data_IF_356113430394
#
_entry.id   IF_356113430394
#
_cell.length_a   1.000
_cell.length_b   1.000
_cell.length_c   1.000
_cell.angle_alpha   90.00
_cell.angle_beta   90.00
_cell.angle_gamma   90.00
#
_symmetry.space_group_name_H-M   'P 1'
#
loop_
_entity.id
_entity.type
_entity.pdbx_description
1 polymer ?
#
# COMPACT_ATOMS: atom_id res chain seq x y z
N UNK A 1 -15.18 -40.72 -13.02
CA UNK A 1 -15.63 -39.85 -11.59
C UNK A 1 -16.96 -38.95 -11.67
N UNK A 2 -17.43 -38.42 -10.74
CA UNK A 2 -18.44 -37.54 -10.68
C UNK A 2 -18.33 -36.25 -11.14
N UNK A 3 -17.46 -35.85 -11.18
CA UNK A 3 -16.77 -34.15 -11.37
C UNK A 3 -16.45 -34.06 -12.38
N UNK A 4 -16.41 -32.62 -13.05
CA UNK A 4 -15.73 -32.15 -14.09
C UNK A 4 -14.89 -30.58 -13.72
N UNK A 5 -13.53 -30.97 -14.29
CA UNK A 5 -12.93 -29.83 -13.31
C UNK A 5 -11.93 -29.14 -14.87
N UNK A 6 -12.14 -27.76 -14.95
CA UNK A 6 -11.53 -27.31 -15.58
C UNK A 6 -10.44 -26.35 -15.26
N UNK A 7 -9.29 -26.24 -15.81
CA UNK A 7 -7.99 -25.64 -15.44
C UNK A 7 -7.83 -24.28 -16.29
N UNK A 8 -7.58 -23.19 -15.80
CA UNK A 8 -7.07 -21.99 -16.01
C UNK A 8 -6.23 -21.39 -15.46
N UNK A 9 -5.18 -21.39 -16.94
CA UNK A 9 -3.97 -20.41 -16.69
C UNK A 9 -3.74 -19.31 -15.97
N UNK A 10 -2.93 -18.67 -15.15
CA UNK A 10 -2.90 -18.09 -13.95
C UNK A 10 -1.48 -17.45 -14.00
N UNK A 11 -0.87 -17.49 -15.16
CA UNK A 11 0.79 -17.00 -15.13
C UNK A 11 1.32 -16.03 -14.14
N UNK A 12 2.14 -16.00 -13.43
CA UNK A 12 2.74 -14.73 -12.46
C UNK A 12 1.56 -14.52 -11.31
N UNK A 13 0.25 -15.20 -10.81
CA UNK A 13 0.08 -14.93 -10.10
C UNK A 13 -0.25 -15.97 -9.04
N UNK A 14 1.00 -15.97 -7.90
CA UNK A 14 2.38 -15.52 -8.53
C UNK A 14 3.38 -16.21 -9.28
N UNK A 15 3.38 -17.34 -9.56
CA UNK A 15 4.43 -18.21 -10.28
C UNK A 15 3.70 -18.26 -11.46
N UNK A 16 5.26 -18.25 -12.81
CA UNK A 16 4.90 -18.28 -13.76
C UNK A 16 4.04 -19.16 -14.56
N UNK A 17 4.48 -20.42 -13.64
CA UNK A 17 3.20 -21.69 -14.18
C UNK A 17 1.83 -21.89 -13.65
N UNK A 18 1.08 -20.85 -12.67
CA UNK A 18 0.34 -21.27 -11.98
C UNK A 18 -1.07 -21.30 -12.58
N UNK A 19 -1.67 -22.60 -12.09
CA UNK A 19 -3.03 -22.67 -12.91
C UNK A 19 -4.18 -22.79 -11.39
N UNK A 20 -5.14 -22.15 -12.11
CA UNK A 20 -6.03 -22.40 -11.11
C UNK A 20 -7.33 -23.55 -11.83
N UNK A 21 -7.83 -24.24 -10.62
CA UNK A 21 -8.86 -25.51 -10.94
C UNK A 21 -9.91 -25.17 -10.69
N UNK A 22 -11.32 -25.22 -11.55
CA UNK A 22 -12.37 -25.10 -10.99
C UNK A 22 -13.03 -26.41 -11.41
N UNK A 23 -13.61 -26.71 -10.18
CA UNK A 23 -14.84 -27.61 -10.21
C UNK A 23 -16.23 -27.53 -10.57
N UNK A 24 -17.20 -27.50 -11.79
CA UNK A 24 -18.54 -27.25 -11.99
C UNK A 24 -19.11 -27.68 -11.53
N UNK A 25 -19.02 -29.09 -11.41
CA UNK A 25 -20.17 -29.63 -9.73
C UNK A 25 -20.51 -29.01 -8.59
N UNK A 26 -19.38 -28.94 -8.19
CA UNK A 26 -19.47 -28.66 -7.14
C UNK A 26 -19.64 -26.59 -6.43
N UNK A 27 -19.29 -26.23 -7.98
CA UNK A 27 -18.57 -24.92 -8.21
C UNK A 27 -17.72 -24.04 -7.29
N UNK A 28 -16.77 -25.20 -7.23
CA UNK A 28 -15.71 -24.61 -6.48
C UNK A 28 -14.50 -24.02 -7.16
N UNK A 29 -13.87 -23.10 -6.99
CA UNK A 29 -12.65 -22.33 -7.63
C UNK A 29 -11.60 -22.98 -6.44
N UNK A 30 -10.55 -23.92 -6.66
CA UNK A 30 -9.27 -23.96 -6.25
C UNK A 30 -8.32 -22.64 -6.86
N UNK A 31 -7.95 -21.54 -5.92
CA UNK A 31 -7.59 -20.33 -6.53
C UNK A 31 -5.74 -20.36 -6.37
N UNK A 32 -5.35 -21.31 -5.78
CA UNK A 32 -3.69 -21.59 -5.70
C UNK A 32 -3.89 -20.00 -4.52
N UNK A 33 -2.62 -19.69 -5.02
CA UNK A 33 -2.14 -18.41 -3.64
C UNK A 33 -3.47 -16.95 -4.05
N UNK A 34 -3.94 -16.88 -4.84
CA UNK A 34 -5.24 -16.29 -5.13
C UNK A 34 -6.32 -15.78 -3.86
N UNK A 35 -6.72 -14.96 -3.24
CA UNK A 35 -7.69 -14.69 -2.41
C UNK A 35 -7.17 -15.61 -1.62
N UNK A 36 -5.89 -15.89 -0.75
CA UNK A 36 -5.03 -15.93 0.30
C UNK A 36 -4.76 -14.89 0.92
N UNK A 37 -4.52 -14.89 2.35
CA UNK A 37 -4.29 -14.31 3.42
C UNK A 37 -2.73 -14.59 4.48
N UNK A 38 -1.97 -13.57 4.61
CA UNK A 38 -1.28 -14.36 5.61
C UNK A 38 -1.72 -14.38 6.97
N UNK A 39 -0.91 -15.02 8.10
CA UNK A 39 -1.56 -15.57 9.54
C UNK A 39 -2.11 -16.95 9.38
N UNK A 40 -2.38 -17.70 10.60
CA UNK A 40 -3.17 -18.55 11.26
C UNK A 40 -4.52 -18.50 11.16
N UNK A 41 -5.08 -20.03 10.76
CA UNK A 41 -6.48 -19.89 10.77
C UNK A 41 -7.23 -19.17 11.85
N UNK A 42 -6.80 -19.50 13.52
CA UNK A 42 -7.29 -19.79 14.49
C UNK A 42 -6.84 -18.39 15.21
N UNK A 43 -6.19 -17.67 14.30
CA UNK A 43 -6.36 -16.04 14.73
C UNK A 43 -7.27 -14.99 14.18
N UNK A 44 -8.35 -14.13 15.18
CA UNK A 44 -9.57 -13.09 14.68
C UNK A 44 -8.64 -11.90 14.20
N UNK A 45 -7.98 -11.91 13.22
CA UNK A 45 -7.70 -10.65 12.00
C UNK A 45 -8.15 -10.65 10.76
N UNK A 46 -8.58 -9.62 10.58
CA UNK A 46 -9.56 -8.80 9.67
C UNK A 46 -8.84 -9.29 7.92
N UNK A 47 -9.59 -9.87 7.22
CA UNK A 47 -8.94 -10.75 6.34
C UNK A 47 -8.57 -10.03 5.24
N UNK A 48 -8.93 -9.01 5.08
CA UNK A 48 -8.93 -7.60 3.89
C UNK A 48 -7.63 -6.92 4.48
N UNK A 49 -7.20 -7.18 5.73
CA UNK A 49 -5.93 -6.52 6.31
C UNK A 49 -4.78 -7.23 5.76
N UNK A 50 -4.49 -8.41 6.01
CA UNK A 50 -3.72 -9.74 6.07
C UNK A 50 -3.35 -10.02 4.56
N UNK A 51 -4.85 -10.37 3.40
CA UNK A 51 -4.84 -10.24 2.44
C UNK A 51 -3.91 -9.13 1.67
N UNK A 52 -4.67 -8.31 1.85
CA UNK A 52 -4.12 -6.88 1.54
C UNK A 52 -2.32 -6.70 1.51
N UNK A 53 -1.76 -6.81 2.75
CA UNK A 53 -0.68 -7.33 3.41
C UNK A 53 -0.12 -8.48 2.31
N UNK A 54 -0.29 -9.54 2.17
CA UNK A 54 0.43 -10.77 1.40
C UNK A 54 -0.07 -10.58 -0.36
N UNK A 55 -1.05 -9.63 -0.73
CA UNK A 55 -1.28 -9.36 -2.02
C UNK A 55 0.19 -8.48 -2.60
N UNK A 56 0.21 -7.09 -1.82
CA UNK A 56 0.84 -6.38 -2.20
C UNK A 56 2.38 -6.49 -1.87
N UNK A 57 2.85 -7.62 -1.17
CA UNK A 57 4.47 -7.64 -0.85
C UNK A 57 4.28 -9.29 -1.62
N UNK A 58 3.83 -9.74 -2.03
CA UNK A 58 3.83 -10.88 -3.07
C UNK A 58 3.84 -10.78 -4.72
N UNK A 59 1.94 -10.42 -5.20
CA UNK A 59 1.63 -10.28 -6.06
C UNK A 59 1.83 -8.94 -6.92
N UNK A 60 2.09 -8.06 -5.92
CA UNK A 60 1.78 -6.33 -6.48
C UNK A 60 2.35 -5.95 -7.73
N UNK A 61 3.02 -6.47 -8.39
CA UNK A 61 3.55 -6.06 -9.47
C UNK A 61 2.99 -6.72 -10.71
N UNK A 62 2.49 -7.60 -10.48
CA UNK A 62 1.53 -8.61 -11.03
C UNK A 62 0.02 -8.22 -11.66
N UNK A 63 -0.40 -6.84 -11.24
CA UNK A 63 -1.79 -6.40 -11.41
C UNK A 63 -2.52 -7.09 -13.03
N UNK A 64 -1.56 -6.81 -14.05
CA UNK A 64 -2.22 -6.98 -15.06
C UNK A 64 -2.29 -8.87 -15.19
N UNK A 65 -1.81 -9.66 -14.91
CA UNK A 65 -2.26 -10.86 -14.58
C UNK A 65 -2.74 -11.65 -14.15
N UNK A 66 -3.38 -10.55 -12.82
CA UNK A 66 -4.27 -10.52 -11.93
C UNK A 66 -5.56 -10.59 -12.70
N UNK A 67 -5.74 -9.52 -13.13
CA UNK A 67 -6.81 -9.10 -14.31
C UNK A 67 -7.37 -9.87 -15.01
N UNK A 68 -6.36 -10.29 -15.76
CA UNK A 68 -6.13 -11.28 -17.22
C UNK A 68 -7.23 -12.72 -16.21
N UNK A 69 -6.61 -12.83 -15.04
CA UNK A 69 -7.41 -14.53 -14.17
C UNK A 69 -8.38 -14.16 -13.72
N UNK A 70 -9.03 -13.02 -13.64
CA UNK A 70 -9.80 -12.23 -13.00
C UNK A 70 -11.28 -12.39 -14.21
N UNK A 71 -10.69 -11.51 -15.27
CA UNK A 71 -11.39 -11.70 -16.49
C UNK A 71 -12.33 -13.17 -17.48
N UNK A 72 -11.06 -14.19 -16.73
CA UNK A 72 -11.07 -15.40 -17.09
C UNK A 72 -12.07 -16.41 -17.04
N UNK A 73 -12.34 -15.52 -14.97
CA UNK A 73 -13.02 -16.82 -14.00
C UNK A 73 -14.28 -15.91 -13.60
N UNK A 74 -14.56 -14.64 -14.75
CA UNK A 74 -15.74 -14.23 -14.64
C UNK A 74 -17.35 -14.93 -14.96
N UNK A 75 -17.06 -15.37 -15.77
CA UNK A 75 -18.08 -16.51 -16.55
C UNK A 75 -18.10 -17.69 -15.69
N UNK A 76 -17.53 -17.68 -14.53
CA UNK A 76 -17.57 -19.42 -14.29
C UNK A 76 -18.57 -19.04 -12.81
N UNK A 77 -19.78 -20.05 -12.65
CA UNK A 77 -20.88 -19.85 -11.50
C UNK A 77 -19.71 -20.23 -10.16
N UNK A 78 -19.07 -19.68 -9.53
CA UNK A 78 -18.45 -19.88 -8.41
C UNK A 78 -19.12 -19.47 -7.05
N UNK A 79 -19.42 -20.50 -6.26
CA UNK A 79 -19.92 -20.36 -4.74
C UNK A 79 -18.70 -20.86 -3.73
N UNK A 80 -17.89 -21.58 -4.34
CA UNK A 80 -16.47 -21.43 -2.95
C UNK A 80 -15.51 -20.98 -3.64
N UNK A 81 -14.82 -20.39 -2.93
CA UNK A 81 -12.96 -20.20 -3.28
C UNK A 81 -12.00 -21.09 -2.43
N UNK A 82 -11.62 -21.56 -2.50
CA UNK A 82 -10.50 -22.58 -1.79
C UNK A 82 -8.82 -22.13 -2.10
N UNK A 83 -7.97 -20.95 -1.44
CA UNK A 83 -7.32 -20.51 -1.47
C UNK A 83 -6.26 -21.70 -0.92
N UNK A 84 -4.75 -21.71 -1.38
CA UNK A 84 -3.97 -22.33 -0.72
C UNK A 84 -3.29 -22.31 1.07
N UNK A 85 -3.65 -21.02 1.15
CA UNK A 85 -3.75 -20.23 2.71
C UNK A 85 -4.77 -19.65 2.58
N UNK A 86 -4.96 -19.63 4.44
CA UNK A 86 -6.34 -18.64 4.75
C UNK A 86 -7.26 -19.47 4.55
N UNK A 87 -8.29 -19.03 5.15
CA UNK A 87 -10.17 -19.58 5.08
C UNK A 87 -10.03 -20.06 3.92
N UNK A 88 -11.46 -20.71 3.93
CA UNK A 88 -12.01 -21.32 2.65
C UNK A 88 -13.01 -19.93 2.76
N UNK A 89 -13.70 -19.50 1.49
CA UNK A 89 -14.22 -18.39 1.46
C UNK A 89 -15.37 -18.82 0.58
N UNK A 90 -16.74 -18.56 1.41
CA UNK A 90 -18.14 -19.13 1.16
C UNK A 90 -19.11 -18.14 0.71
N UNK A 91 -18.87 -17.38 1.80
CA UNK A 91 -19.94 -16.14 1.39
C UNK A 91 -19.34 -14.90 1.01
N UNK A 92 -20.62 -13.95 0.44
CA UNK A 92 -20.09 -12.52 -0.07
C UNK A 92 -18.88 -12.28 -1.02
N UNK A 93 -18.83 -13.38 -1.78
CA UNK A 93 -17.43 -13.50 -2.46
C UNK A 93 -16.93 -12.29 -3.78
N UNK A 94 -18.23 -11.34 -3.85
CA UNK A 94 -18.49 -10.10 -4.58
C UNK A 94 -17.28 -9.20 -3.83
N UNK A 95 -17.01 -9.20 -2.60
CA UNK A 95 -16.53 -8.28 -1.91
C UNK A 95 -14.93 -8.97 -1.82
N UNK A 96 -15.13 -10.06 -1.83
CA UNK A 96 -13.26 -10.56 -2.53
C UNK A 96 -12.27 -10.26 -3.86
N UNK A 97 -13.67 -10.27 -4.65
CA UNK A 97 -13.44 -10.33 -6.12
C UNK A 97 -13.34 -8.52 -6.50
N UNK A 98 -13.61 -7.57 -5.48
CA UNK A 98 -14.24 -6.10 -5.84
C UNK A 98 -12.25 -5.61 -4.91
N UNK A 99 -12.34 -6.35 -4.07
CA UNK A 99 -11.03 -6.10 -3.43
C UNK A 99 -9.65 -6.18 -4.27
N UNK A 100 -9.79 -7.38 -4.90
CA UNK A 100 -8.50 -7.93 -5.88
C UNK A 100 -9.22 -7.22 -7.60
N UNK A 101 -10.02 -6.55 -7.86
CA UNK A 101 -9.97 -5.84 -8.94
C UNK A 101 -9.56 -4.53 -8.76
N UNK A 102 -9.74 -3.60 -7.71
CA UNK A 102 -9.55 -3.05 -6.99
C UNK A 102 -7.79 -2.35 -6.98
N UNK A 103 -7.41 -3.65 -6.02
CA UNK A 103 -5.86 -3.89 -5.96
C UNK A 103 -4.84 -3.87 -6.92
N UNK A 104 -5.47 -4.91 -8.06
CA UNK A 104 -4.88 -5.11 -9.23
C UNK A 104 -4.83 -4.12 -10.26
N UNK A 105 -5.69 -3.09 -10.26
CA UNK A 105 -5.98 -1.79 -11.52
C UNK A 105 -5.36 -0.71 -10.72
N UNK A 106 -4.38 -1.01 -9.35
CA UNK A 106 -3.77 0.45 -8.19
C UNK A 106 -4.86 1.01 -8.17
N UNK A 107 -5.73 1.33 -8.32
CA UNK A 107 -6.88 1.93 -7.31
C UNK A 107 -6.42 1.91 -5.64
N UNK A 108 -6.97 2.83 -5.21
CA UNK A 108 -6.82 3.05 -3.75
C UNK A 108 -8.25 2.65 -3.17
N UNK A 109 -8.31 2.06 -2.12
CA UNK A 109 -9.31 1.11 -1.27
C UNK A 109 -10.04 2.10 -0.53
N UNK A 110 -8.67 3.56 0.20
CA UNK A 110 -9.43 4.09 1.13
C UNK A 110 -9.28 5.64 0.85
N UNK A 111 -9.95 6.48 0.89
CA UNK A 111 -9.98 7.92 0.65
C UNK A 111 -9.10 8.32 1.83
N UNK A 112 -7.90 8.62 1.94
CA UNK A 112 -7.53 9.28 3.33
C UNK A 112 -5.88 9.57 3.34
N UNK A 113 -5.60 9.46 4.00
CA UNK A 113 -3.69 10.04 4.02
C UNK A 113 -3.05 9.24 5.26
N UNK A 114 -2.22 8.10 4.78
CA UNK A 114 -0.95 7.39 5.23
C UNK A 114 -0.01 8.45 5.46
N UNK A 115 0.94 8.52 6.30
CA UNK A 115 1.98 9.68 6.75
C UNK A 115 2.88 7.62 7.52
N UNK A 116 3.75 7.69 6.42
CA UNK A 116 5.00 7.07 6.48
C UNK A 116 6.08 7.72 6.54
N UNK A 117 6.69 7.88 8.28
CA UNK A 117 8.35 8.68 8.93
C UNK A 117 9.37 8.28 9.34
N UNK A 118 10.04 8.28 9.81
CA UNK A 118 11.43 7.80 10.56
C UNK A 118 11.76 9.27 11.56
N UNK A 119 12.87 9.03 12.24
CA UNK A 119 12.93 9.98 13.16
C UNK A 119 14.75 9.44 14.11
N UNK A 120 15.50 10.25 13.82
CA UNK A 120 16.72 9.78 14.19
C UNK A 120 17.02 10.20 15.88
N UNK A 121 16.39 11.50 15.90
CA UNK A 121 16.32 11.88 17.73
C UNK A 121 15.01 12.69 17.65
N UNK A 122 13.74 12.32 17.41
CA UNK A 122 12.72 12.77 17.65
C UNK A 122 11.80 14.09 17.37
N UNK A 123 12.88 14.72 16.56
CA UNK A 123 12.32 16.18 16.42
C UNK A 123 11.57 15.77 15.28
N UNK A 124 11.38 14.91 14.36
CA UNK A 124 10.70 14.46 13.33
C UNK A 124 9.32 14.02 13.47
N UNK A 125 9.80 13.04 14.75
CA UNK A 125 8.62 12.38 15.29
C UNK A 125 7.33 13.54 15.75
N UNK A 126 8.36 14.54 16.23
CA UNK A 126 7.52 15.58 16.95
C UNK A 126 6.61 16.56 16.17
N UNK A 127 7.26 16.93 15.07
CA UNK A 127 6.53 17.95 13.64
C UNK A 127 5.93 16.56 12.97
N UNK A 128 5.51 15.38 12.62
CA UNK A 128 4.74 14.63 12.19
C UNK A 128 3.43 14.77 13.14
N UNK A 129 3.60 14.11 14.38
CA UNK A 129 2.73 14.65 14.87
C UNK A 129 1.96 15.48 15.50
N UNK A 130 2.20 16.81 14.71
CA UNK A 130 1.61 18.33 14.72
C UNK A 130 0.77 18.17 13.31
N UNK A 131 1.55 17.33 12.44
CA UNK A 131 0.88 17.10 10.82
C UNK A 131 -0.22 16.50 10.94
N UNK A 132 -0.21 15.57 12.00
CA UNK A 132 -1.44 14.40 12.20
C UNK A 132 -2.55 15.39 12.77
N UNK A 133 -2.22 16.28 13.62
CA UNK A 133 -3.31 17.44 13.91
C UNK A 133 -3.65 18.20 13.13
N UNK A 134 -2.64 18.77 12.57
CA UNK A 134 -3.44 19.68 11.66
C UNK A 134 -4.29 18.96 10.18
N UNK A 135 -3.67 17.70 9.39
CA UNK A 135 -4.22 16.94 8.82
C UNK A 135 -5.68 16.66 9.27
N UNK A 136 -5.72 16.27 10.59
CA UNK A 136 -7.27 15.50 11.43
C UNK A 136 -8.39 16.87 11.62
N UNK A 137 -7.74 17.98 11.62
CA UNK A 137 -8.30 19.33 11.75
C UNK A 137 -8.84 19.74 10.26
N UNK A 138 -8.71 19.36 9.28
CA UNK A 138 -8.77 19.57 7.66
C UNK A 138 -9.67 18.83 7.25
N UNK A 139 -10.00 17.30 7.83
CA UNK A 139 -10.63 16.02 6.97
C UNK A 139 -11.31 15.28 7.90
N UNK A 140 -12.11 14.59 7.67
CA UNK A 140 -13.01 13.55 8.50
C UNK A 140 -12.67 12.43 7.48
N UNK A 141 -11.89 12.62 6.53
CA UNK A 141 -11.01 11.06 6.50
C UNK A 141 -10.43 10.39 7.33
N UNK A 142 -9.66 9.04 6.95
CA UNK A 142 -9.06 8.80 8.09
C UNK A 142 -7.23 9.28 7.42
N UNK A 143 -7.03 9.62 8.96
CA UNK A 143 -5.09 9.57 9.29
C UNK A 143 -4.59 8.50 9.48
N UNK A 144 -3.56 8.01 9.19
CA UNK A 144 -2.65 6.92 9.43
C UNK A 144 -1.26 7.12 9.60
N UNK A 145 -0.69 6.92 10.92
CA UNK A 145 0.61 7.59 10.98
C UNK A 145 1.56 6.40 11.54
N UNK A 146 2.78 6.22 10.58
CA UNK A 146 3.47 5.27 11.48
C UNK A 146 4.73 5.25 11.41
N UNK A 147 5.51 4.93 11.97
CA UNK A 147 6.80 4.81 12.11
C UNK A 147 8.01 3.90 11.55
N UNK A 148 8.12 4.12 10.12
CA UNK A 148 9.18 2.71 9.81
C UNK A 148 10.32 2.20 10.57
N UNK A 149 11.02 3.19 11.08
CA UNK A 149 11.93 2.31 12.23
C UNK A 149 11.20 1.30 13.19
N UNK A 150 10.04 1.18 13.40
CA UNK A 150 9.45 0.82 14.38
C UNK A 150 8.32 -0.67 14.04
N UNK A 151 7.08 -0.14 12.87
CA UNK A 151 6.64 -1.26 12.07
C UNK A 151 7.04 -2.56 11.77
N UNK A 152 6.21 -2.81 11.62
CA UNK A 152 6.67 -4.53 10.11
C UNK A 152 6.50 -3.55 8.70
N UNK A 153 7.67 -3.27 8.12
CA UNK A 153 7.67 -3.02 6.23
C UNK A 153 6.62 -3.24 5.52
N UNK A 154 5.80 -4.56 5.88
CA UNK A 154 4.77 -5.38 4.56
C UNK A 154 4.08 -4.42 5.83
N UNK A 155 3.35 -4.62 6.63
CA UNK A 155 2.70 -3.29 6.94
C UNK A 155 2.12 -1.99 6.48
N UNK A 156 3.24 -0.86 6.56
CA UNK A 156 3.76 0.21 6.26
C UNK A 156 3.79 -0.05 4.52
N UNK A 157 3.95 -0.74 4.07
CA UNK A 157 3.63 -1.15 2.37
C UNK A 157 2.29 -1.28 2.05
N UNK A 158 1.52 -2.28 2.29
CA UNK A 158 0.04 -2.54 2.41
C UNK A 158 -0.50 -0.90 2.46
N UNK A 159 -0.42 -0.63 3.25
CA UNK A 159 -1.23 0.58 3.59
C UNK A 159 -0.66 2.48 2.54
N UNK A 160 0.41 2.25 2.33
CA UNK A 160 1.25 3.00 1.57
C UNK A 160 -0.49 2.47 0.17
N UNK A 161 -0.59 1.42 -0.39
CA UNK A 161 -1.24 1.29 -1.49
C UNK A 161 -2.68 0.97 -1.06
N UNK A 162 -3.25 1.19 0.12
CA UNK A 162 -4.54 1.09 0.79
C UNK A 162 -4.93 2.38 0.29
N UNK A 163 -4.24 3.59 1.01
CA UNK A 163 -4.79 4.89 1.06
C UNK A 163 -3.98 5.85 -0.59
N UNK A 164 -5.62 6.52 -0.74
CA UNK A 164 -5.38 7.66 -1.79
C UNK A 164 -4.08 8.72 -1.84
N UNK A 165 -3.57 8.84 -0.32
CA UNK A 165 -2.82 9.88 -0.50
C UNK A 165 -1.79 9.75 0.62
N UNK A 166 -0.40 9.70 0.52
CA UNK A 166 0.97 9.78 0.77
C UNK A 166 1.43 10.08 1.44
N UNK A 167 2.28 10.66 2.66
CA UNK A 167 2.80 11.75 2.84
C UNK A 167 4.35 10.83 3.67
N UNK A 168 5.71 11.14 2.86
CA UNK A 168 6.75 11.04 3.39
C UNK A 168 7.45 11.62 3.82
N UNK A 169 8.05 11.52 5.48
CA UNK A 169 8.63 12.31 6.10
C UNK A 169 10.14 11.71 6.67
N UNK A 170 10.88 12.40 6.65
CA UNK A 170 12.50 11.98 6.65
C UNK A 170 13.62 12.46 6.97
N UNK A 171 14.57 12.31 8.08
CA UNK A 171 15.65 12.96 7.96
C UNK A 171 16.56 12.75 7.06
N UNK A 172 17.50 14.03 6.47
CA UNK A 172 18.70 13.96 5.50
C UNK A 172 19.59 13.11 6.87
N UNK A 173 20.49 12.06 5.56
CA UNK A 173 21.10 10.95 6.40
C UNK A 173 22.95 10.64 5.19
N UNK A 174 24.17 10.99 5.20
CA UNK A 174 24.97 10.40 4.47
C UNK A 174 24.65 11.56 3.06
N UNK A 175 24.10 12.69 2.75
CA UNK A 175 23.62 13.13 1.87
C UNK A 175 22.90 12.02 0.87
N UNK A 176 21.88 11.63 1.66
CA UNK A 176 20.81 11.24 1.14
C UNK A 176 19.78 11.46 2.07
N UNK A 177 18.71 10.00 1.85
CA UNK A 177 18.13 9.76 3.27
C UNK A 177 17.85 8.93 4.05
N UNK A 178 17.45 8.91 5.08
CA UNK A 178 17.43 7.59 6.31
C UNK A 178 17.35 6.63 5.94
N UNK A 179 17.63 5.30 5.65
CA UNK A 179 17.80 4.07 5.21
C UNK A 179 16.51 3.61 5.08
N UNK A 180 15.94 3.30 6.39
CA UNK A 180 14.53 2.77 6.47
C UNK A 180 13.36 3.42 5.44
N UNK A 181 13.46 4.88 5.06
CA UNK A 181 12.82 5.31 4.40
C UNK A 181 13.08 5.01 3.02
N UNK A 182 14.75 5.11 2.49
CA UNK A 182 14.98 4.51 1.01
C UNK A 182 14.60 3.01 0.78
N UNK A 183 14.67 2.44 2.22
CA UNK A 183 14.01 0.99 1.55
C UNK A 183 12.38 0.89 1.43
N UNK A 184 11.63 1.73 2.11
CA UNK A 184 10.49 2.03 1.70
C UNK A 184 10.35 2.32 0.71
N UNK A 185 10.59 3.03 -0.06
CA UNK A 185 10.50 3.89 -1.10
C UNK A 185 11.21 2.82 -2.31
N UNK A 186 12.03 1.88 -2.21
CA UNK A 186 12.50 0.94 -3.21
C UNK A 186 11.63 0.17 -2.91
N UNK A 187 11.07 -0.03 -2.06
CA UNK A 187 9.64 -1.33 -2.44
C UNK A 187 8.98 -1.03 -2.53
N UNK A 188 8.41 0.36 -2.00
CA UNK A 188 7.25 0.60 -3.32
C UNK A 188 7.19 1.09 -5.05
N UNK A 189 8.46 1.21 -5.21
CA UNK A 189 8.86 1.56 -6.40
C UNK A 189 8.73 -0.28 -7.46
N UNK A 190 9.74 -1.32 -7.00
CA UNK A 190 9.56 -2.32 -7.50
C UNK A 190 7.91 -3.29 -7.62
N UNK A 191 7.72 -2.65 -6.38
CA UNK A 191 6.12 -3.31 -6.50
C UNK A 191 4.96 -2.25 -6.90
N UNK A 192 5.74 -1.86 -8.37
CA UNK A 192 4.64 -1.27 -9.08
C UNK A 192 3.65 0.10 -8.47
N UNK A 193 4.11 0.67 -7.11
CA UNK A 193 3.03 1.91 -6.79
C UNK A 193 3.21 3.11 -7.92
N UNK A 194 1.51 3.64 -7.79
CA UNK A 194 1.25 4.52 -8.74
C UNK A 194 -0.51 4.80 -8.70
N UNK A 195 -0.89 5.63 -9.28
CA UNK A 195 -2.12 6.36 -9.26
C UNK A 195 -1.89 7.35 -7.70
N UNK A 196 -0.89 8.03 -6.95
CA UNK A 196 -1.33 8.39 -5.90
C UNK A 196 -0.63 9.95 -5.80
N UNK A 197 -1.31 10.72 -5.15
CA UNK A 197 -0.59 11.99 -4.44
C UNK A 197 -0.05 11.74 -3.47
N UNK A 198 1.21 12.77 -3.42
CA UNK A 198 2.31 11.93 -2.51
C UNK A 198 2.89 13.56 -1.86
N UNK A 199 2.96 13.51 -1.07
CA UNK A 199 3.50 14.99 -0.04
C UNK A 199 4.80 14.61 0.54
N UNK A 200 6.12 15.83 0.34
CA UNK A 200 7.37 15.88 1.33
C UNK A 200 7.57 16.42 2.02
N UNK A 201 8.06 16.03 3.92
CA UNK A 201 8.79 16.49 4.79
C UNK A 201 10.63 15.73 4.72
N UNK A 202 11.17 16.77 5.00
CA UNK A 202 12.32 16.57 5.50
C UNK A 202 12.51 17.40 6.26
N UNK A 203 14.00 16.50 7.56
CA UNK A 203 14.15 17.21 8.30
C UNK A 203 15.93 17.23 7.99
N UNK A 204 16.81 18.64 8.24
CA UNK A 204 18.23 18.72 7.86
C UNK A 204 18.36 20.13 8.82
N UNK A 205 19.88 19.73 9.73
CA UNK A 205 20.18 21.00 10.20
C UNK A 205 21.18 21.55 9.60
N UNK A 206 21.77 21.38 8.60
CA UNK A 206 22.46 22.61 7.83
C UNK A 206 22.17 22.00 6.31
N UNK A 207 22.37 20.81 5.55
CA UNK A 207 22.04 20.61 4.48
C UNK A 207 20.83 19.98 4.52
N UNK A 208 20.19 19.89 3.74
CA UNK A 208 19.00 18.74 3.82
C UNK A 208 18.92 18.80 2.60
N UNK A 209 19.03 16.98 2.49
CA UNK A 209 19.30 16.36 1.48
C UNK A 209 18.31 15.37 0.63
N UNK A 210 17.03 15.18 2.05
CA UNK A 210 16.24 14.09 1.82
C UNK A 210 15.11 14.27 0.59
N UNK A 211 14.36 15.75 1.00
CA UNK A 211 13.23 15.67 0.25
C UNK A 211 14.07 15.34 -1.23
N UNK A 212 15.13 15.94 -1.89
CA UNK A 212 15.64 15.37 -3.05
C UNK A 212 15.61 14.34 -3.69
N UNK A 213 16.32 13.42 -2.14
CA UNK A 213 16.65 12.02 -2.67
C UNK A 213 14.92 11.30 -2.57
N UNK A 214 13.98 11.27 -1.67
CA UNK A 214 12.70 10.88 -1.97
C UNK A 214 11.55 11.33 -3.29
N UNK A 215 11.94 12.55 -3.65
CA UNK A 215 11.23 12.59 -5.02
C UNK A 215 11.91 12.36 -6.05
N UNK A 216 13.17 11.62 -6.36
CA UNK A 216 13.97 10.71 -7.09
C UNK A 216 13.42 9.26 -7.16
N UNK A 217 13.07 8.53 -6.47
CA UNK A 217 12.41 7.63 -6.00
C UNK A 217 11.56 7.49 -6.62
N UNK A 218 10.61 8.66 -6.23
CA UNK A 218 8.58 9.15 -6.45
C UNK A 218 8.31 9.40 -7.87
N UNK A 219 9.51 9.91 -8.36
CA UNK A 219 9.31 10.48 -9.62
C UNK A 219 9.35 9.58 -11.12
N UNK A 220 10.15 8.39 -10.32
CA UNK A 220 10.29 6.87 -11.59
C UNK A 220 9.15 6.46 -11.26
N UNK A 221 7.93 6.45 -10.44
CA UNK A 221 6.69 5.49 -10.21
C UNK A 221 5.75 6.41 -11.14
N UNK A 222 4.75 5.49 -11.60
CA UNK A 222 3.99 5.72 -12.80
C UNK A 222 3.09 6.52 -12.03
N UNK A 223 2.68 7.76 -12.61
CA UNK A 223 1.17 8.64 -11.76
C UNK A 223 0.95 8.67 -10.92
N UNK A 224 2.52 9.10 -10.05
CA UNK A 224 2.60 10.13 -8.76
C UNK A 224 2.46 11.20 -9.06
N UNK A 225 1.46 11.86 -8.54
CA UNK A 225 1.58 13.34 -8.54
C UNK A 225 2.13 13.59 -7.12
N UNK A 226 3.60 14.42 -7.31
CA UNK A 226 4.08 15.18 -6.18
C UNK A 226 3.33 16.42 -5.63
N UNK A 227 3.58 16.93 -4.59
CA UNK A 227 2.67 18.17 -3.68
C UNK A 227 4.29 19.10 -4.44
N UNK A 228 3.84 20.23 -4.65
CA UNK A 228 4.44 21.42 -4.76
C UNK A 228 5.20 21.89 -3.86
N UNK A 229 4.04 22.02 -2.19
CA UNK A 229 4.91 22.23 -0.87
C UNK A 229 5.73 21.13 -0.49
N UNK A 230 7.23 22.05 -0.54
CA UNK A 230 7.61 20.42 0.38
C UNK A 230 8.45 21.47 2.09
N UNK A 231 7.81 20.87 2.65
CA UNK A 231 8.02 21.27 3.81
C UNK A 231 9.75 20.81 4.42
N UNK A 232 10.35 21.78 4.67
CA UNK A 232 12.04 21.73 5.17
C UNK A 232 12.37 22.21 6.71
N UNK A 233 12.57 21.26 7.76
CA UNK A 233 12.55 21.10 9.26
C UNK A 233 13.88 21.77 8.98
N UNK A 234 14.30 22.20 9.94
CA UNK A 234 16.29 22.50 10.68
C UNK A 234 16.18 22.41 11.74
N UNK A 235 16.13 21.17 12.13
CA UNK A 235 16.46 20.10 13.57
C UNK A 235 14.87 20.05 14.28
N UNK A 236 14.66 21.09 14.62
CA UNK A 236 13.20 21.37 15.10
C UNK A 236 12.20 22.35 14.96
N UNK A 237 11.49 21.59 14.54
CA UNK A 237 10.18 22.62 13.81
C UNK A 237 9.89 23.79 14.35
N UNK A 238 9.56 24.63 13.85
CA UNK A 238 9.02 26.07 14.38
C UNK A 238 7.95 27.07 13.49
N UNK A 239 7.07 28.12 14.28
CA UNK A 239 5.80 28.39 14.06
C UNK A 239 5.95 28.31 12.16
N UNK A 240 6.89 28.93 11.71
CA UNK A 240 6.99 29.05 10.18
C UNK A 240 7.14 27.87 9.47
N UNK A 241 7.36 27.04 9.80
CA UNK A 241 7.18 25.26 9.57
C UNK A 241 5.75 24.78 9.57
N UNK A 242 5.11 25.11 10.94
CA UNK A 242 3.86 24.91 11.18
C UNK A 242 2.66 25.66 9.74
N UNK A 243 2.87 26.40 9.37
CA UNK A 243 2.49 27.24 8.48
C UNK A 243 2.83 26.71 7.47
N UNK A 244 4.04 26.17 6.99
CA UNK A 244 4.23 25.50 6.06
C UNK A 244 3.74 23.67 5.44
N UNK A 245 3.49 23.60 7.04
CA UNK A 245 2.46 21.72 6.81
C UNK A 245 1.35 22.13 6.98
N UNK A 246 0.62 23.53 7.34
CA UNK A 246 -1.08 23.69 6.61
C UNK A 246 -0.96 23.85 5.21
N UNK A 247 0.10 24.65 4.58
CA UNK A 247 -0.24 24.43 3.20
C UNK A 247 0.08 22.77 2.98
N UNK A 248 0.93 22.64 2.81
CA UNK A 248 0.99 20.80 2.63
C UNK A 248 -0.20 20.08 3.00
N UNK A 249 -0.71 20.51 3.62
CA UNK A 249 -2.26 19.52 4.44
C UNK A 249 -3.53 20.03 3.34
N UNK A 250 -3.58 21.39 3.08
CA UNK A 250 -4.64 21.87 2.07
C UNK A 250 -4.20 21.32 0.71
N UNK A 251 -2.63 21.60 0.39
CA UNK A 251 -2.63 20.70 -0.97
C UNK A 251 -2.72 19.57 -0.66
N UNK A 252 -2.44 18.50 -0.33
CA UNK A 252 -2.44 16.91 -0.39
C UNK A 252 -3.83 16.71 -0.17
N UNK A 253 -4.63 17.14 0.78
CA UNK A 253 -6.17 16.95 0.68
C UNK A 253 -7.18 17.56 -0.78
N UNK A 254 -6.81 18.42 -1.26
CA UNK A 254 -7.52 18.89 -2.47
C UNK A 254 -7.14 17.96 -3.38
#
# INVERSE_FOLDING_TARGET
>A
GTHTLSFVMAPMVHWPEVMVTYDSTDKVLFSADAFGKFGALDTDEDWACEARRYYFNIVGKYGVPVQGLLKKTSKLDIQIICPTHGPVLTENLGYYLDLYNTWSTYQAETDGVFVAYCSIHGNTTEAVGKLEEILKSKTDKEVVVTDLSRCDMAEAIEDAFRYSKLIVAAPSYDAGVFPVMADFLHHLKIKAYQNRKVAIVENGSWAPTAARTMKGYLEEMKNVTICDTVVTIKSKATEDTYKEMEKLADEILA
#
